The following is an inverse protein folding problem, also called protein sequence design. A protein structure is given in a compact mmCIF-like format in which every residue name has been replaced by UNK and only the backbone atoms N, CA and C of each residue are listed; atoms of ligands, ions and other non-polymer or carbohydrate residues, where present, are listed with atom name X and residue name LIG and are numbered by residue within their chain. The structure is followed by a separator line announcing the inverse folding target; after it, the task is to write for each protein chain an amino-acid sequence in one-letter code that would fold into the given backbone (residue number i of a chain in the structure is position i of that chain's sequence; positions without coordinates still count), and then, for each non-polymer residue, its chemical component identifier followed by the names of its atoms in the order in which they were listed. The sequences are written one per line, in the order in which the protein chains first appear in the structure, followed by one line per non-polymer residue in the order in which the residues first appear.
data_IF_835667972498
#
_entry.id   IF_835667972498
#
_cell.length_a   1.000
_cell.length_b   1.000
_cell.length_c   1.000
_cell.angle_alpha   90.00
_cell.angle_beta   90.00
_cell.angle_gamma   90.00
#
_symmetry.space_group_name_H-M   'P 1'
#
loop_
_entity.id
_entity.type
_entity.pdbx_description
1 polymer ?
#
# COMPACT_ATOMS: atom_id res chain seq x y z
N UNK A 1 -18.77 18.59 -7.39
CA UNK A 1 -18.25 17.70 -8.48
C UNK A 1 -18.50 16.75 -9.44
N UNK A 2 -18.34 16.35 -10.28
CA UNK A 2 -19.02 15.24 -11.60
C UNK A 2 -18.26 14.06 -11.30
N UNK A 3 -19.09 13.08 -11.02
CA UNK A 3 -18.48 11.36 -10.90
C UNK A 3 -19.33 10.50 -11.29
N UNK A 4 -18.59 9.28 -11.44
CA UNK A 4 -18.59 8.12 -12.52
C UNK A 4 -19.70 6.96 -10.83
N UNK A 5 -21.00 7.67 -10.54
CA UNK A 5 -21.32 6.98 -9.96
C UNK A 5 -22.65 6.98 -9.89
N UNK A 6 -23.45 5.92 -8.97
CA UNK A 6 -24.73 5.90 -8.95
C UNK A 6 -25.15 6.53 -7.45
N UNK A 7 -25.24 5.99 -6.97
CA UNK A 7 -25.78 6.37 -5.14
C UNK A 7 -24.64 5.81 -4.60
N UNK A 8 -23.63 7.08 -3.99
CA UNK A 8 -22.61 7.06 -2.77
C UNK A 8 -22.67 6.18 -1.76
N UNK A 9 -23.84 6.06 -1.15
CA UNK A 9 -23.44 5.03 -0.34
C UNK A 9 -23.61 3.61 -0.90
N UNK A 10 -23.31 3.17 -2.11
CA UNK A 10 -23.55 2.17 -2.71
C UNK A 10 -22.04 2.13 -3.20
N UNK A 11 -21.74 2.58 -3.42
CA UNK A 11 -20.27 2.81 -4.78
C UNK A 11 -19.27 2.07 -4.35
N UNK A 12 -18.61 1.46 -3.24
CA UNK A 12 -18.08 0.43 -2.79
C UNK A 12 -18.73 -0.99 -3.51
N UNK A 13 -19.74 -1.34 -2.92
CA UNK A 13 -20.43 -2.47 -3.55
C UNK A 13 -20.44 -2.65 -4.86
N UNK A 14 -20.90 -1.65 -5.80
CA UNK A 14 -21.18 -1.30 -7.27
C UNK A 14 -19.91 -1.70 -7.96
N UNK A 15 -18.87 -1.01 -6.78
CA UNK A 15 -17.17 -1.46 -7.32
C UNK A 15 -16.87 -2.78 -7.36
N UNK A 16 -16.97 -3.00 -6.23
CA UNK A 16 -16.66 -4.35 -6.37
C UNK A 16 -17.57 -5.43 -6.88
N UNK A 17 -18.37 -5.42 -7.55
CA UNK A 17 -19.06 -6.27 -8.38
C UNK A 17 -18.53 -5.84 -9.96
N UNK A 18 -17.94 -4.84 -10.17
CA UNK A 18 -17.52 -3.98 -11.66
C UNK A 18 -15.92 -4.91 -11.34
N UNK A 19 -15.47 -4.84 -10.47
CA UNK A 19 -13.81 -5.24 -9.97
C UNK A 19 -13.74 -7.16 -10.41
N UNK A 20 -14.99 -7.47 -9.92
CA UNK A 20 -15.30 -9.03 -9.51
C UNK A 20 -15.27 -9.27 -11.15
N UNK A 21 -16.16 -8.68 -12.02
CA UNK A 21 -16.78 -9.47 -13.36
C UNK A 21 -15.17 -8.82 -14.44
N UNK A 22 -14.82 -7.77 -13.87
CA UNK A 22 -13.37 -7.64 -14.80
C UNK A 22 -12.14 -8.68 -15.07
N UNK A 23 -12.03 -8.84 -13.37
CA UNK A 23 -10.79 -10.04 -13.06
C UNK A 23 -10.84 -11.20 -12.60
N UNK A 24 -12.30 -11.43 -13.54
CA UNK A 24 -12.54 -13.06 -12.73
C UNK A 24 -11.64 -14.02 -13.25
N UNK A 25 -10.49 -14.02 -13.87
CA UNK A 25 -9.78 -14.77 -14.11
C UNK A 25 -8.76 -14.95 -13.28
N UNK A 26 -8.11 -13.80 -12.26
CA UNK A 26 -7.63 -13.64 -11.03
C UNK A 26 -8.48 -14.02 -9.72
N UNK A 27 -9.52 -13.28 -9.65
CA UNK A 27 -9.98 -13.17 -8.09
C UNK A 27 -11.41 -13.72 -8.39
N UNK A 28 -11.57 -13.87 -7.11
CA UNK A 28 -13.46 -13.99 -6.72
C UNK A 28 -13.82 -13.67 -5.69
N UNK A 29 -15.16 -14.06 -5.19
CA UNK A 29 -15.86 -13.32 -3.78
C UNK A 29 -15.82 -14.63 -3.08
N UNK A 30 -16.01 -14.48 -1.83
CA UNK A 30 -16.12 -15.33 -0.83
C UNK A 30 -18.16 -15.42 -0.56
N UNK A 31 -18.56 -15.98 0.41
CA UNK A 31 -19.69 -15.59 1.25
C UNK A 31 -20.20 -14.63 2.06
N UNK A 32 -18.67 -13.65 2.33
CA UNK A 32 -18.86 -12.32 2.37
C UNK A 32 -18.46 -11.56 1.23
N UNK A 33 -19.34 -10.52 0.70
CA UNK A 33 -19.49 -9.63 -0.46
C UNK A 33 -17.57 -8.54 -0.32
N UNK A 34 -17.84 -8.75 1.01
CA UNK A 34 -16.64 -7.63 1.43
C UNK A 34 -15.35 -8.60 1.35
N UNK A 35 -15.32 -9.81 0.86
CA UNK A 35 -13.81 -10.19 1.21
C UNK A 35 -13.79 -10.44 -0.76
N UNK A 36 -12.33 -10.36 -1.24
CA UNK A 36 -11.65 -10.52 -2.13
C UNK A 36 -10.67 -11.70 -1.77
N UNK A 37 -10.83 -12.80 -2.75
CA UNK A 37 -9.78 -13.69 -2.81
C UNK A 37 -9.26 -14.09 -4.20
N UNK A 38 -8.12 -14.49 -4.44
CA UNK A 38 -7.32 -15.33 -5.42
C UNK A 38 -8.29 -16.39 -5.82
N UNK A 39 -8.00 -16.38 -7.04
CA UNK A 39 -9.06 -17.57 -7.56
C UNK A 39 -8.05 -19.05 -7.29
N UNK A 40 -7.00 -18.93 -7.74
CA UNK A 40 -5.87 -19.94 -7.04
C UNK A 40 -4.91 -20.25 -6.14
N UNK A 41 -4.95 -20.51 -5.04
CA UNK A 41 -4.71 -20.81 -3.60
C UNK A 41 -3.61 -21.70 -3.60
N UNK A 42 -2.24 -22.13 -4.12
CA UNK A 42 -1.64 -23.11 -3.81
C UNK A 42 -1.81 -23.71 -2.36
N UNK A 43 -2.08 -25.03 -2.77
CA UNK A 43 -1.99 -25.81 -1.56
C UNK A 43 -0.44 -26.10 -0.30
N UNK A 44 -0.55 -26.48 0.85
CA UNK A 44 0.43 -26.06 1.94
C UNK A 44 1.07 -24.99 1.80
N UNK A 45 0.36 -23.32 1.69
CA UNK A 45 1.30 -22.54 1.41
C UNK A 45 0.84 -21.47 2.59
N UNK A 46 1.47 -20.77 2.84
CA UNK A 46 1.27 -19.26 4.09
C UNK A 46 0.39 -18.71 3.47
N UNK A 47 -0.87 -18.19 3.62
CA UNK A 47 -1.79 -17.59 3.61
C UNK A 47 -1.55 -15.99 4.03
N UNK A 48 -1.26 -15.18 2.71
CA UNK A 48 -0.95 -13.80 2.64
C UNK A 48 -2.57 -12.54 2.59
N UNK A 49 -2.65 -11.90 3.80
CA UNK A 49 -3.70 -11.34 3.52
C UNK A 49 -3.34 -9.85 3.90
N UNK A 50 -4.25 -8.81 3.42
CA UNK A 50 -4.02 -8.04 3.96
C UNK A 50 -6.07 -7.16 3.77
N UNK A 51 -6.34 -5.98 3.96
CA UNK A 51 -7.20 -4.94 4.29
C UNK A 51 -7.37 -3.83 4.33
N UNK A 52 -8.02 -2.56 3.64
CA UNK A 52 -8.37 -1.62 4.11
C UNK A 52 -9.69 -0.79 3.62
N UNK A 53 -9.50 0.46 3.62
CA UNK A 53 -10.62 1.63 3.33
C UNK A 53 -10.29 1.62 1.26
N UNK A 54 -11.78 1.70 0.85
CA UNK A 54 -11.57 1.66 -0.66
C UNK A 54 -11.21 2.52 -1.41
N UNK A 55 -10.63 4.07 -0.64
CA UNK A 55 -10.53 5.24 -1.51
C UNK A 55 -9.28 5.10 -2.01
N UNK A 56 -8.74 3.85 -2.04
CA UNK A 56 -7.28 3.95 -2.27
C UNK A 56 -6.93 3.20 -3.56
N UNK A 57 -7.57 2.58 -4.14
CA UNK A 57 -7.33 2.10 -5.62
C UNK A 57 -6.03 2.34 -6.55
N UNK A 58 -5.58 1.37 -6.83
CA UNK A 58 -5.30 -0.51 -6.50
C UNK A 58 -5.93 -0.90 -5.23
N UNK A 59 -5.11 -0.50 -4.74
CA UNK A 59 -5.11 -0.90 -2.68
C UNK A 59 -6.32 -1.09 -2.77
N UNK A 60 -6.99 -2.32 -1.74
CA UNK A 60 -6.05 -3.57 -1.20
C UNK A 60 -6.30 -4.51 -2.31
N UNK A 61 -7.67 -4.82 -3.10
CA UNK A 61 -8.04 -5.60 -3.48
C UNK A 61 -7.63 -5.65 -4.98
N UNK A 62 -6.47 -4.97 -5.32
CA UNK A 62 -6.00 -5.09 -7.14
C UNK A 62 -4.59 -5.58 -6.89
N UNK A 63 -4.12 -6.31 -5.16
CA UNK A 63 -2.98 -6.55 -4.97
C UNK A 63 -3.12 -8.40 -4.51
N UNK A 64 -4.75 -8.74 -4.88
CA UNK A 64 -5.02 -9.97 -4.50
C UNK A 64 -4.40 -10.59 -5.82
N UNK A 65 -3.54 -11.70 -6.19
CA UNK A 65 -3.14 -12.76 -6.96
C UNK A 65 -2.05 -13.84 -6.69
N UNK A 66 -1.63 -13.89 -7.73
CA UNK A 66 0.03 -14.97 -7.90
C UNK A 66 0.90 -13.91 -7.55
N UNK A 67 1.49 -14.48 -6.02
CA UNK A 67 3.05 -14.27 -5.72
C UNK A 67 2.45 -13.36 -5.32
N UNK A 68 1.24 -12.48 -4.80
CA UNK A 68 1.26 -11.36 -3.96
C UNK A 68 -0.02 -11.65 -2.66
N UNK A 69 -0.79 -10.97 -2.05
CA UNK A 69 -2.12 -11.17 -1.54
C UNK A 69 -2.61 -12.55 -1.67
N UNK A 70 -3.11 -13.41 -0.98
CA UNK A 70 -4.16 -14.53 -1.53
C UNK A 70 -5.54 -13.80 -0.89
N UNK A 71 -5.75 -13.25 -0.04
CA UNK A 71 -7.00 -12.62 0.16
C UNK A 71 -6.98 -10.86 0.83
N UNK A 72 -8.37 -10.37 0.40
CA UNK A 72 -8.30 -8.65 0.88
C UNK A 72 -9.90 -8.71 1.32
N UNK A 73 -9.68 -7.86 2.76
CA UNK A 73 -10.67 -7.63 3.53
C UNK A 73 -11.05 -5.94 2.90
N UNK A 74 -12.89 -5.30 2.34
CA UNK A 74 -12.91 -4.75 2.05
C UNK A 74 -13.52 -3.72 2.97
N UNK A 75 -12.90 -2.43 3.40
CA UNK A 75 -13.90 -0.92 3.72
C UNK A 75 -14.71 -0.23 3.07
N UNK A 76 -15.48 0.11 4.00
CA UNK A 76 -15.70 1.69 3.45
C UNK A 76 -14.50 2.50 3.02
N UNK A 77 -15.10 3.71 2.61
CA UNK A 77 -13.76 5.01 1.76
C UNK A 77 -13.67 5.71 3.07
N UNK A 78 -12.37 5.09 3.26
CA UNK A 78 -11.51 5.82 3.89
C UNK A 78 -11.98 5.39 5.55
N UNK A 79 -12.17 4.36 5.20
CA UNK A 79 -12.66 3.22 7.09
C UNK A 79 -12.25 2.15 6.13
N UNK A 80 -12.00 1.51 7.76
CA UNK A 80 -11.54 0.04 7.97
C UNK A 80 -12.42 -1.13 7.84
N UNK A 81 -11.66 -2.08 7.22
CA UNK A 81 -13.04 -3.35 7.20
C UNK A 81 -13.26 -4.28 8.67
N UNK A 82 -14.36 -4.49 9.00
CA UNK A 82 -14.55 -4.87 10.25
C UNK A 82 -13.45 -6.14 10.60
N UNK A 83 -13.70 -6.50 11.65
CA UNK A 83 -12.92 -7.82 12.10
C UNK A 83 -13.59 -8.81 11.60
N UNK A 84 -15.12 -9.10 11.46
CA UNK A 84 -15.49 -10.18 10.34
C UNK A 84 -15.19 -10.62 9.44
N UNK A 85 -15.10 -9.26 8.24
CA UNK A 85 -14.44 -9.12 6.88
C UNK A 85 -12.79 -9.97 7.06
N UNK A 86 -11.99 -9.36 7.87
CA UNK A 86 -10.71 -9.49 8.21
C UNK A 86 -10.60 -10.96 8.45
N UNK A 87 -11.88 -12.04 9.34
CA UNK A 87 -11.65 -12.88 9.85
C UNK A 87 -12.07 -13.88 8.43
N UNK A 88 -12.65 -13.26 7.56
CA UNK A 88 -13.39 -14.20 6.71
C UNK A 88 -12.33 -13.95 5.42
N UNK A 89 -11.68 -13.24 4.90
CA UNK A 89 -10.25 -12.87 4.48
C UNK A 89 -9.17 -14.29 5.03
N UNK A 90 -8.82 -13.83 6.03
CA UNK A 90 -7.96 -15.12 6.96
C UNK A 90 -8.69 -16.68 6.63
N UNK A 91 -9.73 -17.23 6.73
CA UNK A 91 -10.39 -18.46 6.57
C UNK A 91 -10.26 -18.40 4.73
N UNK A 92 -10.83 -17.40 3.99
CA UNK A 92 -10.64 -17.31 2.44
C UNK A 92 -8.89 -17.92 1.68
N UNK A 93 -7.68 -17.25 2.74
CA UNK A 93 -6.25 -17.68 2.28
C UNK A 93 -5.78 -18.86 3.41
N UNK A 94 -6.48 -19.19 4.46
CA UNK A 94 -5.75 -20.45 5.32
C UNK A 94 -5.71 -21.52 4.28
N UNK A 95 -4.39 -22.41 4.05
CA UNK A 95 -4.21 -23.51 3.70
C UNK A 95 -3.38 -24.42 4.41
N UNK A 96 -4.13 -24.19 5.99
CA UNK A 96 -3.59 -25.23 7.13
C UNK A 96 -2.01 -25.07 7.47
N UNK A 97 -1.38 -23.64 6.85
CA UNK A 97 0.02 -23.11 7.30
C UNK A 97 -0.11 -21.57 8.35
N UNK A 98 -1.63 -21.17 8.20
CA UNK A 98 -1.39 -20.18 8.97
C UNK A 98 -1.45 -18.98 7.86
N UNK A 99 -1.97 -18.06 8.84
CA UNK A 99 -1.89 -16.49 7.64
C UNK A 99 -1.31 -15.70 8.69
N UNK A 100 -0.17 -14.50 7.35
CA UNK A 100 0.11 -13.34 7.40
C UNK A 100 -0.40 -12.31 6.76
N UNK A 101 -1.01 -11.61 8.58
CA UNK A 101 -1.62 -10.11 7.90
C UNK A 101 -0.95 -9.48 7.92
N UNK A 102 -1.30 -8.60 6.53
CA UNK A 102 -0.10 -7.42 6.12
C UNK A 102 -0.87 -6.07 5.94
N UNK A 103 -0.57 -5.17 7.53
CA UNK A 103 -1.69 -3.93 6.40
C UNK A 103 -1.25 -2.67 7.19
N UNK A 104 -1.67 -1.60 6.92
CA UNK A 104 -1.52 -0.55 7.30
C UNK A 104 -1.51 0.74 8.79
N UNK A 105 -0.71 1.09 9.63
CA UNK A 105 -0.52 1.57 10.83
C UNK A 105 -1.87 2.56 10.99
N UNK A 106 -3.40 1.93 10.98
CA UNK A 106 -4.22 2.95 10.85
C UNK A 106 -5.16 2.36 12.45
N UNK A 107 -6.11 3.11 13.47
CA UNK A 107 -6.32 2.98 14.60
C UNK A 107 -7.46 1.88 13.94
N UNK A 108 -8.10 1.89 13.52
CA UNK A 108 -9.46 1.25 12.73
C UNK A 108 -8.87 0.13 12.56
N UNK A 109 -7.87 -0.10 11.50
CA UNK A 109 -6.97 -1.72 11.10
C UNK A 109 -6.42 -1.76 12.51
N UNK A 110 -5.92 -1.61 12.80
CA UNK A 110 -5.19 -2.10 14.53
C UNK A 110 -6.28 -2.93 15.29
N UNK A 111 -7.21 -2.30 15.26
CA UNK A 111 -8.54 -2.61 16.14
C UNK A 111 -9.18 -3.67 15.71
N UNK A 112 -9.69 -3.23 14.27
CA UNK A 112 -10.60 -4.66 13.62
C UNK A 112 -9.24 -5.95 13.51
N UNK A 113 -8.20 -5.74 13.18
CA UNK A 113 -7.01 -6.86 13.07
C UNK A 113 -7.22 -7.52 14.57
N UNK A 114 -6.92 -6.82 14.95
CA UNK A 114 -6.66 -7.76 16.73
C UNK A 114 -7.68 -8.72 17.18
N UNK A 115 -8.76 -7.82 16.89
CA UNK A 115 -10.12 -8.69 17.11
C UNK A 115 -10.38 -10.18 16.26
N UNK A 116 -9.62 -9.57 14.62
CA UNK A 116 -9.77 -11.02 13.65
C UNK A 116 -9.41 -11.81 14.59
N UNK A 117 -7.60 -11.49 14.62
CA UNK A 117 -6.74 -12.67 14.93
C UNK A 117 -7.32 -13.34 16.21
N UNK A 118 -8.00 -12.74 17.57
CA UNK A 118 -8.84 -13.39 18.69
C UNK A 118 -9.35 -14.41 17.97
N UNK A 119 -10.49 -14.00 16.98
CA UNK A 119 -11.60 -14.75 16.23
C UNK A 119 -10.78 -15.99 15.46
N UNK A 120 -10.44 -15.93 14.58
CA UNK A 120 -9.39 -16.67 14.14
C UNK A 120 -8.73 -17.79 14.69
N UNK A 121 -8.21 -17.48 16.25
CA UNK A 121 -7.46 -18.41 17.05
C UNK A 121 -8.34 -19.66 17.59
N UNK A 122 -9.94 -19.25 17.63
CA UNK A 122 -10.88 -19.85 17.98
C UNK A 122 -11.32 -20.70 17.14
N UNK A 123 -11.43 -20.51 15.99
CA UNK A 123 -11.48 -21.00 14.49
C UNK A 123 -10.56 -22.06 14.33
N UNK A 124 -9.17 -21.97 15.15
CA UNK A 124 -7.99 -23.14 14.64
C UNK A 124 -7.41 -22.29 14.10
N UNK A 125 -7.21 -21.05 13.17
CA UNK A 125 -6.30 -20.78 12.76
C UNK A 125 -5.34 -19.35 13.48
N UNK A 126 -3.70 -19.76 12.73
CA UNK A 126 -2.96 -19.29 13.51
C UNK A 126 -2.62 -17.64 12.74
N UNK A 127 -3.16 -16.89 13.17
CA UNK A 127 -2.45 -15.79 12.52
C UNK A 127 -1.49 -15.17 12.64
N UNK A 128 -0.10 -14.45 12.09
CA UNK A 128 0.16 -13.62 12.61
C UNK A 128 0.57 -11.92 11.94
N UNK A 129 1.11 -10.78 12.21
CA UNK A 129 0.91 -9.70 11.62
C UNK A 129 2.29 -8.72 11.43
N UNK A 130 2.32 -8.27 10.29
CA UNK A 130 3.15 -7.02 10.18
C UNK A 130 2.35 -5.59 9.62
N UNK A 131 2.97 -4.77 10.43
CA UNK A 131 2.31 -3.11 10.40
C UNK A 131 2.85 -2.42 9.65
N UNK A 132 2.76 -1.70 8.62
CA UNK A 132 3.24 -0.83 7.83
C UNK A 132 3.32 0.45 8.72
N UNK A 133 4.58 0.79 8.22
CA UNK A 133 4.88 2.32 9.22
C UNK A 133 5.75 3.13 8.54
N UNK A 134 5.57 3.23 7.10
CA UNK A 134 6.43 3.60 6.45
C UNK A 134 6.52 5.28 5.80
N UNK A 135 5.65 5.86 6.20
CA UNK A 135 5.13 7.23 6.47
C UNK A 135 6.65 8.32 7.40
N UNK A 136 7.40 8.44 6.91
CA UNK A 136 8.52 9.23 7.57
C UNK A 136 8.34 10.95 8.20
N UNK A 137 6.51 11.38 7.55
CA UNK A 137 6.30 12.51 8.20
C UNK A 137 4.99 12.73 9.22
N UNK A 138 4.37 11.17 9.10
CA UNK A 138 3.64 11.64 10.35
C UNK A 138 3.87 11.27 11.49
N UNK A 139 5.48 10.82 12.08
CA UNK A 139 5.43 10.79 13.26
C UNK A 139 7.43 10.90 13.05
N UNK A 140 7.74 11.03 14.79
CA UNK A 140 9.51 11.65 14.20
C UNK A 140 9.90 9.98 14.49
N UNK A 141 11.41 9.96 14.10
CA UNK A 141 12.00 8.94 13.89
C UNK A 141 12.45 8.19 15.11
N UNK A 142 12.57 8.24 16.33
CA UNK A 142 12.43 8.24 17.46
C UNK A 142 10.77 7.23 18.03
N UNK A 143 9.84 7.82 17.35
CA UNK A 143 8.73 7.35 17.65
C UNK A 143 7.71 6.70 16.33
N UNK A 144 8.93 5.63 15.14
CA UNK A 144 8.58 4.99 14.28
C UNK A 144 7.28 4.10 14.41
N UNK A 145 6.68 3.50 15.14
CA UNK A 145 6.25 2.72 15.81
C UNK A 145 4.36 3.25 15.60
N UNK A 146 4.48 4.72 15.43
CA UNK A 146 3.58 5.53 15.26
C UNK A 146 3.15 6.02 13.92
N UNK A 147 4.22 5.93 13.30
CA UNK A 147 3.99 6.38 11.90
C UNK A 147 2.81 5.50 10.96
N UNK A 148 2.05 6.22 9.94
CA UNK A 148 1.01 5.77 9.20
C UNK A 148 1.96 4.91 8.17
N UNK A 149 0.83 3.52 7.26
CA UNK A 149 1.12 2.74 6.65
C UNK A 149 0.93 3.26 4.98
N UNK A 150 1.80 3.71 4.17
CA UNK A 150 0.89 4.05 2.88
C UNK A 150 1.57 3.55 1.88
N UNK A 151 2.36 3.74 0.87
CA UNK A 151 2.47 3.31 -0.50
C UNK A 151 3.79 2.00 -0.55
N UNK A 152 4.62 2.07 1.05
CA UNK A 152 5.34 0.67 1.20
C UNK A 152 4.96 -0.19 1.51
N UNK A 153 3.48 -0.49 1.67
CA UNK A 153 2.36 -1.24 2.16
C UNK A 153 2.93 -2.34 0.80
N UNK A 154 2.93 -2.01 -0.29
CA UNK A 154 2.89 -2.52 -1.69
C UNK A 154 4.40 -3.84 -1.90
N UNK A 155 5.19 -3.28 -1.38
CA UNK A 155 6.65 -3.68 -1.14
C UNK A 155 6.59 -4.44 -0.18
N UNK A 156 6.10 -4.35 0.86
CA UNK A 156 5.86 -5.37 1.72
C UNK A 156 5.35 -6.67 1.59
N UNK A 157 3.67 -6.59 1.31
CA UNK A 157 2.68 -7.61 0.12
C UNK A 157 3.47 -8.19 -1.24
N UNK A 158 4.43 -7.93 -1.56
CA UNK A 158 5.69 -8.21 -2.98
C UNK A 158 6.15 -9.17 -2.07
N UNK A 159 6.84 -8.99 -0.94
CA UNK A 159 7.89 -9.33 -0.40
C UNK A 159 7.08 -10.51 0.42
N UNK A 160 6.05 -10.48 1.32
CA UNK A 160 5.52 -11.37 1.80
C UNK A 160 4.69 -12.67 0.94
N UNK A 161 4.30 -11.92 0.02
CA UNK A 161 3.50 -12.67 -1.21
C UNK A 161 4.13 -14.05 -2.01
N UNK A 162 5.75 -13.34 -2.02
CA UNK A 162 7.06 -13.85 -2.81
C UNK A 162 7.49 -14.79 -1.79
N UNK A 163 7.78 -14.60 -0.54
CA UNK A 163 8.26 -15.76 0.17
C UNK A 163 7.18 -16.81 0.86
N UNK A 164 6.07 -16.24 0.52
CA UNK A 164 4.75 -17.89 0.71
C UNK A 164 4.79 -18.74 -0.15
N UNK A 165 5.41 -17.91 -1.33
CA UNK A 165 5.32 -18.22 -2.72
C UNK A 165 6.54 -19.63 -2.88
N UNK A 166 7.58 -19.08 -2.37
CA UNK A 166 8.83 -19.82 -1.86
C UNK A 166 8.65 -21.32 -1.21
N UNK A 167 7.37 -21.34 -0.40
CA UNK A 167 7.42 -21.76 0.47
C UNK A 167 7.92 -21.95 1.85
N UNK A 168 8.24 -20.79 2.18
CA UNK A 168 8.21 -20.24 3.61
C UNK A 168 7.38 -20.15 4.75
N UNK A 169 7.79 -20.58 5.55
CA UNK A 169 6.88 -21.06 6.80
C UNK A 169 6.22 -19.79 7.18
N UNK A 170 5.29 -19.40 8.12
CA UNK A 170 4.55 -18.51 9.00
C UNK A 170 5.66 -17.47 9.56
N UNK A 171 6.75 -17.71 10.36
CA UNK A 171 7.66 -16.68 10.92
C UNK A 171 8.21 -16.32 9.87
N UNK A 172 8.93 -17.43 8.87
CA UNK A 172 10.01 -16.93 7.60
C UNK A 172 9.04 -15.83 6.58
N UNK A 173 7.78 -16.40 6.41
CA UNK A 173 7.14 -14.64 6.02
C UNK A 173 6.95 -13.71 6.38
N UNK A 174 6.89 -13.70 7.79
CA UNK A 174 6.87 -12.66 8.64
C UNK A 174 7.63 -11.87 8.55
N UNK A 175 9.02 -12.55 9.22
CA UNK A 175 10.10 -11.92 9.03
C UNK A 175 10.84 -11.47 8.09
N UNK A 176 10.51 -12.16 6.89
CA UNK A 176 10.37 -10.76 5.55
C UNK A 176 9.51 -9.61 5.02
N UNK A 177 8.32 -10.06 5.63
CA UNK A 177 7.56 -9.01 5.31
C UNK A 177 8.37 -7.78 6.42
N UNK A 178 8.53 -8.04 7.73
CA UNK A 178 8.91 -7.18 8.73
C UNK A 178 10.42 -6.52 7.94
N UNK A 179 11.11 -7.36 7.86
CA UNK A 179 12.35 -6.73 6.90
C UNK A 179 11.94 -5.28 5.67
N UNK A 180 11.16 -6.05 5.22
CA UNK A 180 10.68 -5.11 4.00
C UNK A 180 10.09 -3.61 4.57
N UNK A 181 9.40 -3.86 5.61
CA UNK A 181 8.39 -2.52 5.79
C UNK A 181 10.04 -2.20 7.03
N UNK A 182 10.46 -2.35 7.19
CA UNK A 182 12.02 -1.84 7.89
C UNK A 182 12.96 -1.26 7.63
N UNK A 183 13.18 -1.76 6.14
CA UNK A 183 13.89 -0.85 5.25
C UNK A 183 13.39 0.18 3.78
N UNK A 184 11.94 0.15 4.66
CA UNK A 184 11.48 1.12 3.53
C UNK A 184 10.38 2.50 4.25
N UNK A 185 11.05 3.31 3.42
CA UNK A 185 10.47 4.95 3.81
C UNK A 185 9.78 5.75 3.14
N UNK A 186 8.77 6.51 3.03
CA UNK A 186 7.89 7.05 2.15
C UNK A 186 7.50 8.38 2.44
N UNK A 187 7.35 9.47 1.76
CA UNK A 187 6.92 10.71 1.85
C UNK A 187 5.77 11.04 0.51
N UNK A 188 4.92 11.84 0.64
CA UNK A 188 4.07 12.02 -0.06
C UNK A 188 3.77 13.87 -0.26
N UNK A 189 3.64 14.33 -1.44
CA UNK A 189 2.95 15.23 -1.54
C UNK A 189 1.85 15.74 -2.40
N UNK A 190 0.80 16.20 -1.64
CA UNK A 190 -0.28 16.32 -1.78
C UNK A 190 -0.69 17.86 -2.71
N UNK A 191 -1.53 18.30 -3.72
CA UNK A 191 -1.76 19.56 -4.90
C UNK A 191 -3.15 19.70 -4.77
N UNK A 192 -3.98 18.49 -4.74
CA UNK A 192 -5.47 19.30 -4.53
C UNK A 192 -6.05 18.13 -3.21
N UNK A 193 -7.44 18.63 -2.56
CA UNK A 193 -7.70 17.99 -1.73
C UNK A 193 -8.54 16.82 -2.46
N UNK A 194 -9.15 15.85 -1.71
CA UNK A 194 -10.11 14.52 -2.18
C UNK A 194 -11.14 15.13 -1.82
N UNK A 195 -12.53 14.32 -2.39
CA UNK A 195 -13.81 14.67 -1.91
C UNK A 195 -14.02 13.30 -1.93
N UNK A 196 -15.00 12.79 -0.41
CA UNK A 196 -15.44 11.44 0.21
C UNK A 196 -16.92 11.79 -0.90
N UNK A 197 -17.46 10.64 -1.85
CA UNK A 197 -18.34 10.69 -2.14
C UNK A 197 -19.87 10.61 -1.66
N UNK A 198 -19.67 10.25 -0.60
CA UNK A 198 -21.18 10.46 0.30
C UNK A 198 -21.47 12.09 0.76
N UNK A 199 -20.08 12.59 1.28
CA UNK A 199 -19.78 13.87 1.91
C UNK A 199 -20.01 15.05 0.52
N UNK A 200 -19.57 14.92 -0.30
CA UNK A 200 -19.80 15.76 -1.36
C UNK A 200 -19.00 17.00 -1.70
N UNK A 201 -17.92 17.28 -0.30
CA UNK A 201 -17.51 18.50 -0.83
C UNK A 201 -15.58 17.98 -0.05
N UNK A 202 -14.75 18.77 -0.39
CA UNK A 202 -13.55 18.38 0.62
C UNK A 202 -13.45 18.24 2.08
N UNK A 203 -13.18 17.52 2.48
CA UNK A 203 -13.14 17.45 4.17
C UNK A 203 -11.81 18.77 4.84
N UNK A 204 -10.95 18.83 3.88
CA UNK A 204 -9.33 20.04 3.71
C UNK A 204 -8.82 20.39 2.98
N UNK A 205 -8.47 21.35 2.69
CA UNK A 205 -8.05 22.58 1.94
C UNK A 205 -6.13 22.66 1.59
N UNK A 206 -6.36 22.43 0.25
CA UNK A 206 -4.60 22.79 -0.09
C UNK A 206 -5.25 23.72 -1.06
N UNK A 207 -4.52 24.97 -1.02
CA UNK A 207 -4.83 26.54 -1.84
C UNK A 207 -4.12 26.79 -3.10
N UNK A 208 -4.73 27.11 -3.89
CA UNK A 208 -4.33 27.60 -5.42
C UNK A 208 -2.84 27.70 -5.50
N UNK A 209 -2.13 27.14 -5.85
CA UNK A 209 -0.23 27.77 -5.79
C UNK A 209 0.14 27.53 -4.69
N UNK A 210 0.11 26.39 -3.74
CA UNK A 210 0.88 25.75 -2.79
C UNK A 210 0.72 24.20 -2.90
N UNK A 211 0.99 23.48 -2.13
CA UNK A 211 1.58 21.99 -1.80
C UNK A 211 1.73 21.65 -0.72
N UNK A 212 1.26 20.39 -0.32
CA UNK A 212 1.69 19.94 1.49
C UNK A 212 2.52 18.88 1.30
N UNK A 213 3.66 18.79 1.98
CA UNK A 213 4.69 17.61 2.05
C UNK A 213 4.49 16.75 3.45
N UNK A 214 4.32 15.53 2.71
CA UNK A 214 4.16 14.39 3.97
C UNK A 214 2.47 14.92 4.37
N UNK A 215 1.74 14.74 3.56
CA UNK A 215 0.72 15.00 3.74
C UNK A 215 -0.33 13.14 3.87
N UNK A 216 -1.32 12.97 4.56
CA UNK A 216 -1.30 11.39 4.42
C UNK A 216 -2.58 11.51 3.32
N UNK A 217 -2.85 10.06 3.22
CA UNK A 217 -3.94 9.68 1.98
C UNK A 217 -5.53 9.91 2.18
N UNK A 218 -5.85 10.58 3.84
CA UNK A 218 -6.95 10.84 4.15
C UNK A 218 -6.54 12.18 4.02
N UNK A 219 -6.28 13.25 3.85
CA UNK A 219 -5.47 14.59 4.09
C UNK A 219 -5.22 14.99 5.42
N UNK A 220 -4.65 13.71 6.55
CA UNK A 220 -4.09 14.13 7.36
C UNK A 220 -2.73 15.21 7.21
N UNK A 221 -2.99 16.49 8.05
CA UNK A 221 -1.66 16.97 8.29
C UNK A 221 -0.28 16.56 8.13
N UNK A 222 0.32 17.01 6.75
CA UNK A 222 1.82 16.77 6.44
C UNK A 222 2.73 17.79 7.66
N UNK A 223 4.45 17.54 6.90
CA UNK A 223 4.85 18.16 8.01
C UNK A 223 5.45 19.57 7.62
N UNK A 224 4.60 19.93 6.00
CA UNK A 224 5.00 21.75 5.75
C UNK A 224 3.96 21.96 4.44
N UNK A 225 3.43 22.88 4.41
CA UNK A 225 2.05 24.10 3.48
C UNK A 225 3.61 25.07 2.89
N UNK A 226 3.91 24.53 1.78
CA UNK A 226 4.67 25.91 1.36
C UNK A 226 4.02 26.06 -0.48
N UNK A 227 4.90 27.14 -0.90
CA UNK A 227 4.11 27.74 -2.22
C UNK A 227 4.65 26.49 -3.69
N UNK A 228 3.67 26.57 -4.18
CA UNK A 228 4.26 25.26 -5.59
C UNK A 228 5.45 25.36 -6.03
N UNK A 229 5.83 24.23 -6.14
CA UNK A 229 7.24 24.13 -6.64
C UNK A 229 7.84 23.54 -7.98
N UNK A 230 8.54 23.42 -8.55
CA UNK A 230 8.49 22.50 -9.99
C UNK A 230 8.82 20.87 -9.61
N UNK A 231 8.73 20.42 -10.32
CA UNK A 231 9.19 18.91 -10.35
C UNK A 231 10.42 19.01 -9.99
N UNK A 232 11.77 19.13 -10.27
CA UNK A 232 12.66 18.97 -9.65
C UNK A 232 12.95 19.74 -8.28
N UNK A 233 12.37 20.32 -7.92
CA UNK A 233 12.07 20.90 -6.14
C UNK A 233 11.32 19.76 -5.56
N UNK A 234 10.04 19.50 -6.13
CA UNK A 234 9.31 18.68 -5.05
C UNK A 234 10.16 17.20 -4.99
N UNK A 235 10.78 16.56 -5.90
CA UNK A 235 11.44 15.37 -6.08
C UNK A 235 12.44 15.93 -5.06
N UNK A 236 13.09 17.02 -5.26
CA UNK A 236 14.55 16.69 -4.64
C UNK A 236 14.13 16.57 -2.79
N UNK A 237 12.80 17.54 -2.76
CA UNK A 237 12.15 17.59 -0.74
C UNK A 237 11.85 16.23 -0.47
N UNK A 238 11.44 15.41 -1.41
CA UNK A 238 11.09 14.00 -1.18
C UNK A 238 12.06 13.12 -0.96
N UNK A 239 13.07 13.30 -2.09
CA UNK A 239 14.55 12.28 -1.47
C UNK A 239 15.23 12.97 -0.47
N UNK A 240 15.11 14.29 0.08
CA UNK A 240 16.09 14.48 1.31
C UNK A 240 15.17 14.01 2.24
N UNK A 241 13.97 14.29 2.56
CA UNK A 241 12.88 13.48 3.73
C UNK A 241 13.49 12.06 3.52
N UNK A 242 13.50 11.80 2.57
CA UNK A 242 13.14 9.55 2.81
C UNK A 242 14.62 9.43 2.96
N UNK A 243 15.96 9.84 2.54
CA UNK A 243 17.30 9.75 2.73
C UNK A 243 17.65 10.43 4.31
N UNK A 244 17.41 11.05 4.31
CA UNK A 244 17.74 11.96 6.16
C UNK A 244 17.31 10.67 6.99
N UNK A 245 15.93 10.49 6.63
CA UNK A 245 15.03 9.17 7.66
C UNK A 245 16.12 7.84 7.88
N UNK A 246 16.48 7.03 6.77
CA UNK A 246 16.82 5.69 6.57
C UNK A 246 18.29 5.92 6.36
N UNK A 247 19.96 4.98 7.12
CA UNK A 247 20.95 5.45 6.51
C UNK A 247 21.01 5.01 5.66
N UNK A 248 21.06 5.44 4.24
CA UNK A 248 21.59 4.90 3.15
C UNK A 248 22.87 5.28 2.92
N UNK A 249 23.79 4.14 2.15
CA UNK A 249 25.10 4.92 2.31
C UNK A 249 25.53 4.55 0.59
N UNK A 250 26.30 4.98 0.08
CA UNK A 250 26.85 4.76 -1.22
C UNK A 250 26.96 3.42 -2.04
N UNK A 251 26.23 2.97 -2.73
CA UNK A 251 26.53 1.65 -2.87
C UNK A 251 25.27 0.99 -2.81
N UNK A 252 24.24 1.46 -1.97
CA UNK A 252 23.41 0.88 -1.66
C UNK A 252 22.29 0.52 -3.13
N UNK A 253 21.92 -0.43 -3.06
CA UNK A 253 20.54 -0.93 -4.06
C UNK A 253 19.23 -0.60 -3.33
N UNK A 254 17.98 -0.06 -4.07
CA UNK A 254 17.21 0.41 -3.69
C UNK A 254 15.93 0.06 -5.08
N UNK A 255 14.72 -0.56 -4.40
CA UNK A 255 13.79 -0.12 -4.88
C UNK A 255 12.50 1.45 -5.16
N UNK A 256 12.69 1.69 -6.01
CA UNK A 256 12.04 2.91 -5.67
C UNK A 256 10.47 3.29 -6.49
N UNK A 257 9.58 3.51 -5.71
CA UNK A 257 8.36 3.44 -6.21
C UNK A 257 7.57 4.81 -5.94
N UNK A 258 7.32 5.36 -7.26
CA UNK A 258 6.58 6.91 -7.37
C UNK A 258 4.87 6.79 -7.02
N UNK A 259 4.11 6.64 -6.76
CA UNK A 259 2.48 6.60 -6.64
C UNK A 259 1.94 7.78 -7.05
N UNK A 260 0.99 7.61 -7.90
CA UNK A 260 0.50 8.94 -7.73
C UNK A 260 -0.69 9.20 -6.77
N UNK A 261 -1.45 9.94 -6.39
CA UNK A 261 -2.27 9.62 -5.67
C UNK A 261 -4.09 9.58 -6.20
N UNK A 262 -4.27 9.70 -7.75
CA UNK A 262 -5.03 8.97 -7.93
C UNK A 262 -5.41 9.80 -9.09
N UNK A 263 -5.19 11.55 -9.40
CA UNK A 263 -5.36 12.60 -10.09
C UNK A 263 -4.66 12.94 -11.16
N UNK A 264 -3.12 12.28 -10.71
CA UNK A 264 -1.83 12.68 -11.35
C UNK A 264 -1.50 12.09 -12.24
N UNK A 265 -1.78 12.99 -13.41
CA UNK A 265 -1.23 12.03 -14.81
C UNK A 265 0.22 11.58 -14.81
N UNK A 266 -0.09 10.13 -15.34
CA UNK A 266 1.47 9.57 -15.52
C UNK A 266 2.61 10.34 -15.75
N UNK A 267 2.07 10.85 -16.79
CA UNK A 267 3.32 12.03 -17.58
C UNK A 267 4.17 12.53 -16.70
N UNK A 268 3.41 13.49 -15.65
CA UNK A 268 4.06 13.80 -14.82
C UNK A 268 5.22 13.49 -13.78
N UNK A 269 4.15 11.91 -13.25
CA UNK A 269 4.61 10.97 -12.40
C UNK A 269 6.24 10.58 -13.51
N UNK A 270 6.56 10.48 -14.48
CA UNK A 270 7.60 10.32 -15.04
C UNK A 270 8.79 11.30 -14.76
N UNK A 271 8.13 12.56 -15.12
CA UNK A 271 9.10 13.90 -15.12
C UNK A 271 9.45 13.67 -13.22
N UNK A 272 8.46 13.47 -12.62
CA UNK A 272 9.34 13.74 -11.25
C UNK A 272 10.13 12.32 -11.19
N UNK A 273 9.52 11.31 -11.33
CA UNK A 273 10.85 10.42 -10.95
C UNK A 273 12.31 10.57 -12.20
N UNK A 274 12.42 10.86 -13.09
CA UNK A 274 13.48 11.55 -13.72
C UNK A 274 14.50 12.42 -12.93
N UNK A 275 14.26 13.25 -12.00
CA UNK A 275 15.05 13.65 -11.19
C UNK A 275 15.12 13.01 -10.04
N UNK A 276 14.46 12.38 -9.71
CA UNK A 276 14.01 11.42 -7.90
C UNK A 276 15.29 10.44 -8.42
N UNK A 277 15.65 9.68 -9.74
CA UNK A 277 17.01 8.63 -9.53
C UNK A 277 17.76 9.14 -9.98
N UNK A 278 18.25 10.75 -11.04
CA UNK A 278 19.58 11.26 -10.85
C UNK A 278 19.90 11.91 -9.18
N UNK A 279 18.99 12.31 -8.91
CA UNK A 279 19.43 12.52 -7.15
C UNK A 279 19.69 11.15 -6.18
N UNK A 280 19.15 10.12 -6.59
CA UNK A 280 19.47 8.88 -5.87
C UNK A 280 20.82 8.54 -6.63
N UNK A 281 21.18 8.98 -7.52
CA UNK A 281 22.57 8.55 -8.41
C UNK A 281 23.36 9.35 -8.29
N UNK A 282 23.45 10.64 -7.80
CA UNK A 282 24.31 11.45 -7.20
C UNK A 282 24.77 11.59 -5.45
N UNK A 283 23.70 10.68 -4.67
CA UNK A 283 24.25 10.29 -3.63
C UNK A 283 24.78 8.35 -3.85
N UNK A 284 25.20 8.14 -4.83
CA UNK A 284 25.79 6.27 -4.95
C UNK A 284 24.98 6.05 -4.80
N UNK A 285 23.17 6.12 -4.17
CA UNK A 285 22.44 5.10 -4.22
C UNK A 285 22.11 4.11 -6.08
N UNK A 286 21.74 3.04 -5.87
CA UNK A 286 21.50 2.77 -7.49
C UNK A 286 19.62 1.89 -7.05
N UNK A 287 18.97 2.49 -8.10
CA UNK A 287 18.04 1.75 -8.25
C UNK A 287 17.88 0.50 -9.24
N UNK A 288 17.34 -0.40 -8.54
CA UNK A 288 17.80 -2.43 -9.11
C UNK A 288 16.35 -2.22 -9.67
N UNK A 289 15.29 -1.49 -9.39
CA UNK A 289 13.99 -1.68 -9.64
C UNK A 289 12.95 -0.32 -9.59
N UNK A 290 12.48 -0.03 -10.26
CA UNK A 290 11.42 1.33 -10.41
C UNK A 290 9.78 1.09 -10.54
N UNK A 291 8.83 1.12 -10.24
CA UNK A 291 7.58 1.10 -10.22
C UNK A 291 6.97 2.85 -10.18
N UNK A 292 6.37 3.59 -11.47
CA UNK A 292 5.59 4.38 -11.57
C UNK A 292 4.29 4.20 -12.07
N UNK A 293 3.87 5.29 -11.11
CA UNK A 293 2.45 4.78 -11.86
C UNK A 293 1.01 4.93 -10.38
N UNK A 294 -0.12 5.03 -10.44
CA UNK A 294 -1.05 4.88 -9.43
C UNK A 294 -1.26 3.69 -8.54
N UNK A 295 -0.30 2.96 -7.60
CA UNK A 295 0.08 2.22 -6.61
C UNK A 295 -0.54 2.08 -5.72
N UNK A 296 -1.19 3.16 -5.08
CA UNK A 296 -1.94 3.67 -3.51
C UNK A 296 -2.15 5.09 -4.04
N UNK A 297 -3.53 5.22 -4.07
CA UNK A 297 -4.25 6.38 -4.29
C UNK A 297 -4.58 6.65 -3.14
N UNK A 298 -5.57 8.38 -3.37
CA UNK A 298 -6.21 8.52 -2.58
C UNK A 298 -7.47 9.86 -3.47
N UNK A 299 -8.43 8.72 -3.39
CA UNK A 299 -9.58 9.20 -4.39
C UNK A 299 -9.24 9.83 -5.78
N UNK A 300 -9.44 11.25 -5.77
CA UNK A 300 -9.04 11.95 -6.76
C UNK A 300 -7.99 12.88 -6.56
N UNK A 301 -7.40 13.03 -5.08
CA UNK A 301 -5.95 13.61 -4.93
C UNK A 301 -4.91 13.55 -6.08
N UNK A 302 -4.54 15.00 -6.54
CA UNK A 302 -3.47 15.57 -7.25
C UNK A 302 -2.40 15.10 -6.08
N UNK A 303 -0.74 14.74 -6.90
CA UNK A 303 0.65 14.34 -5.86
C UNK A 303 0.70 13.61 -6.07
N UNK A 304 1.51 12.97 -5.21
CA UNK A 304 2.57 11.39 -5.50
C UNK A 304 2.79 11.35 -4.37
N UNK A 305 3.20 9.99 -3.95
CA UNK A 305 4.37 9.24 -2.82
C UNK A 305 5.38 8.99 -3.72
N UNK A 306 6.77 9.39 -2.80
CA UNK A 306 8.08 8.57 -2.80
C UNK A 306 8.09 7.90 -1.75
N UNK A 307 7.86 6.61 -2.57
CA UNK A 307 8.76 4.98 -1.34
C UNK A 307 10.03 4.61 -1.80
N UNK A 308 10.81 4.47 -1.06
CA UNK A 308 12.37 4.14 -1.46
C UNK A 308 12.46 2.86 -0.08
N UNK A 309 12.51 1.24 -0.88
CA UNK A 309 12.62 0.20 -0.13
C UNK A 309 14.60 -0.14 -0.33
N UNK A 310 15.36 -0.17 0.89
CA UNK A 310 17.09 -0.48 0.73
C UNK A 310 16.59 -1.72 0.71
N UNK A 311 17.69 -2.81 -0.47
CA UNK A 311 17.78 -4.15 -0.74
C UNK A 311 18.91 -4.64 0.07
N UNK A 312 18.58 -5.57 0.82
CA UNK A 312 19.30 -6.93 0.38
C UNK A 312 19.31 -8.47 -0.48
N UNK A 313 20.25 -8.69 -0.34
CA UNK A 313 20.21 -10.29 -1.78
C UNK A 313 18.74 -11.11 -1.24
N UNK A 314 18.31 -10.93 -0.05
CA UNK A 314 16.89 -11.25 0.35
C UNK A 314 16.20 -10.98 -0.65
N UNK A 315 15.89 -9.82 -0.14
CA UNK A 315 14.89 -8.67 -0.12
C UNK A 315 14.53 -8.61 -1.93
N UNK A 316 15.62 -8.13 -2.39
CA UNK A 316 16.16 -8.84 -4.02
C UNK A 316 15.65 -9.90 -4.98
N UNK A 317 15.84 -11.15 -4.39
CA UNK A 317 14.85 -12.06 -4.79
C UNK A 317 13.85 -12.15 -4.95
N UNK A 318 13.38 -11.04 -3.77
CA UNK A 318 11.61 -11.73 -3.97
C UNK A 318 11.35 -10.28 -4.27
N UNK A 319 11.52 -9.34 -4.11
CA UNK A 319 10.91 -8.16 -5.28
C UNK A 319 11.46 -8.97 -6.86
N UNK A 320 12.54 -9.46 -7.12
CA UNK A 320 12.20 -10.14 -8.36
C UNK A 320 11.27 -10.67 -8.58
N UNK A 321 10.69 -11.70 -8.04
CA UNK A 321 10.11 -12.88 -7.81
C UNK A 321 8.84 -12.28 -9.19
N UNK A 322 8.42 -13.41 -10.41
CA UNK A 322 7.11 -12.78 -10.60
C UNK A 322 5.85 -12.71 -9.82
N UNK A 323 4.88 -11.75 -10.60
CA UNK A 323 3.68 -11.58 -9.54
C UNK A 323 2.41 -10.61 -10.77
N UNK A 324 1.40 -11.55 -10.20
CA UNK A 324 0.42 -11.26 -11.08
C UNK A 324 -0.79 -11.10 -10.52
N UNK A 325 -1.05 -10.12 -10.31
CA UNK A 325 -2.50 -9.27 -9.70
C UNK A 325 -2.99 -8.04 -10.59
N UNK A 326 -4.08 -7.39 -10.29
CA UNK A 326 -4.06 -6.36 -11.11
C UNK A 326 -3.21 -5.07 -11.19
N UNK A 327 -3.15 -4.75 -9.25
CA UNK A 327 -2.35 -4.06 -9.35
C UNK A 327 -0.75 -4.21 -9.89
N UNK A 328 -0.41 -4.67 -9.74
CA UNK A 328 1.19 -5.73 -10.09
C UNK A 328 1.41 -6.40 -10.74
N UNK A 329 1.62 -6.30 -12.30
CA UNK A 329 1.99 -7.58 -12.86
C UNK A 329 3.79 -7.54 -13.56
N UNK A 330 4.27 -8.18 -13.23
CA UNK A 330 5.73 -8.53 -13.13
C UNK A 330 5.89 -10.42 -13.48
N UNK A 331 7.06 -10.36 -14.86
CA UNK A 331 7.21 -11.55 -15.63
C UNK A 331 8.77 -11.74 -14.87
#
# INVERSE_FOLDING_TARGET
MQRIMNNPDNIVDEMLKGFLKAHSDIVETTDNGRVVKAKNIPENKVGVVTGGGSGHKPAFIGYVGENMCDAAAVGEICSSPTAAAFLDACKAADQGKGVACLYGNYSGDNMNVKMAVKMAKKAGITVKTVVANDDVASAPKDQREKRRGVAGEVLMWKVGGAKAAKGGDLDEVIAAAQKAIDNTRSVGIGLTPCTLPAVGHPNFEIKDGTMEVGIGHHGEPGIEVCELESADKMAKRMVDVVVSDYPFVEGDEVVVLVSGLGATPIMELYVLYDEIDRLLQEKGIKTHKAYVGNYFTSLEMMGATLTIMKLDDELKELIDMPANSMGLKQV
#
